data_IF_292295434539
#
_entry.id   IF_292295434539
#
_cell.length_a   1.000
_cell.length_b   1.000
_cell.length_c   1.000
_cell.angle_alpha   90.00
_cell.angle_beta   90.00
_cell.angle_gamma   90.00
#
_symmetry.space_group_name_H-M   'P 1'
#
loop_
_entity.id
_entity.type
_entity.pdbx_description
1 polymer ?
#
# COMPACT_ATOMS: atom_id res chain seq x y z
N UNK A 1 2.10 26.29 11.27
CA UNK A 1 1.60 25.47 10.48
C UNK A 1 0.64 26.41 9.86
N UNK A 2 -0.18 25.22 8.93
CA UNK A 2 -1.54 26.12 8.33
C UNK A 2 -2.49 24.93 8.41
N UNK A 3 -3.80 25.61 8.55
CA UNK A 3 -5.08 25.12 8.07
C UNK A 3 -6.17 25.80 7.01
N UNK A 4 -6.20 24.87 5.93
CA UNK A 4 -7.19 25.12 4.90
C UNK A 4 -8.39 23.91 4.63
N UNK A 5 -9.94 25.11 4.13
CA UNK A 5 -10.40 24.00 3.66
C UNK A 5 -10.03 23.66 1.36
N UNK A 6 -10.71 22.75 1.51
CA UNK A 6 -10.40 22.19 0.26
C UNK A 6 -11.41 22.46 -0.48
N UNK A 7 -11.70 22.37 -1.85
CA UNK A 7 -12.72 22.88 -2.99
C UNK A 7 -13.97 22.53 -2.63
N UNK A 8 -14.46 21.34 -1.79
CA UNK A 8 -15.39 20.72 -1.79
C UNK A 8 -15.98 20.60 0.05
N UNK A 9 -15.28 22.22 0.06
CA UNK A 9 -15.59 21.84 1.98
C UNK A 9 -16.93 22.44 1.64
N UNK A 10 -17.69 22.48 3.07
CA UNK A 10 -18.73 22.92 3.47
C UNK A 10 -18.88 22.80 4.88
N UNK A 11 -19.84 23.77 5.48
CA UNK A 11 -19.62 23.62 6.94
C UNK A 11 -20.52 22.57 7.75
N UNK A 12 -21.29 22.02 7.03
CA UNK A 12 -21.55 21.22 7.74
C UNK A 12 -20.98 18.94 7.25
N UNK A 13 -20.18 19.63 6.42
CA UNK A 13 -19.29 18.46 6.13
C UNK A 13 -17.98 18.74 5.47
N UNK A 14 -17.01 19.25 6.73
CA UNK A 14 -15.46 20.05 6.63
C UNK A 14 -14.87 18.99 5.91
N UNK A 15 -13.96 20.14 5.15
CA UNK A 15 -12.75 19.50 4.18
C UNK A 15 -11.78 19.98 4.45
N UNK A 16 -11.15 19.89 5.44
CA UNK A 16 -9.40 20.66 5.67
C UNK A 16 -8.51 19.72 5.60
N UNK A 17 -7.38 20.52 5.13
CA UNK A 17 -5.70 20.30 5.13
C UNK A 17 -5.13 20.72 6.41
N UNK A 18 -4.60 20.36 7.22
CA UNK A 18 -3.38 20.73 7.70
C UNK A 18 -1.38 20.31 7.37
N UNK A 19 -1.19 21.42 7.18
CA UNK A 19 0.27 21.41 6.67
C UNK A 19 1.19 22.12 8.26
N UNK A 20 1.98 20.85 8.38
CA UNK A 20 2.60 20.99 9.37
C UNK A 20 4.54 20.67 8.61
N UNK A 21 4.70 22.63 9.03
CA UNK A 21 6.25 22.34 9.17
C UNK A 21 7.45 21.58 9.27
N UNK A 22 8.31 20.63 8.64
CA UNK A 22 9.04 19.55 10.32
C UNK A 22 10.52 20.83 10.13
N UNK A 23 11.42 20.77 11.00
CA UNK A 23 12.45 21.10 11.27
C UNK A 23 13.34 20.46 10.35
N UNK A 24 13.51 19.51 10.16
CA UNK A 24 14.49 18.47 8.73
C UNK A 24 13.67 17.65 7.86
N UNK A 25 14.63 17.83 6.82
CA UNK A 25 13.85 16.96 6.00
C UNK A 25 13.72 15.32 6.63
N UNK A 26 13.15 14.48 6.15
CA UNK A 26 12.47 13.07 6.30
C UNK A 26 12.47 12.38 5.22
N UNK A 27 13.09 10.98 5.53
CA UNK A 27 12.52 10.06 4.66
C UNK A 27 11.17 9.61 4.11
N UNK A 28 10.66 9.12 3.14
CA UNK A 28 9.47 8.77 2.86
C UNK A 28 9.20 7.48 4.08
N UNK A 29 9.39 7.01 4.47
CA UNK A 29 9.16 5.77 5.97
C UNK A 29 8.74 6.44 6.68
N UNK A 30 9.85 7.24 7.48
CA UNK A 30 9.57 8.44 8.43
C UNK A 30 8.48 9.08 8.15
N UNK A 31 8.29 9.82 7.28
CA UNK A 31 6.96 10.49 6.94
C UNK A 31 5.90 9.52 7.29
N UNK A 32 5.89 8.57 6.42
CA UNK A 32 4.54 7.41 7.16
C UNK A 32 4.57 7.58 8.72
N UNK A 33 5.78 6.89 9.29
CA UNK A 33 5.40 6.91 10.75
C UNK A 33 5.24 7.99 11.62
N UNK A 34 6.16 9.08 10.90
CA UNK A 34 5.41 10.62 11.86
C UNK A 34 4.04 11.09 11.34
N UNK A 35 3.36 11.20 10.00
CA UNK A 35 1.80 11.72 9.88
C UNK A 35 1.09 10.92 10.73
N UNK A 36 1.22 9.38 10.38
CA UNK A 36 0.37 8.93 11.54
C UNK A 36 0.07 8.59 12.91
N UNK A 37 1.53 8.93 13.27
CA UNK A 37 1.65 9.93 14.67
C UNK A 37 0.97 10.68 15.26
N UNK A 38 0.91 11.70 14.47
CA UNK A 38 0.14 13.05 14.78
C UNK A 38 -1.16 13.00 14.48
N UNK A 39 -1.58 12.22 13.81
CA UNK A 39 -3.29 12.10 13.30
C UNK A 39 -3.59 11.16 14.40
N UNK A 40 -2.73 10.38 15.07
CA UNK A 40 -3.29 9.43 16.13
C UNK A 40 -3.57 10.21 17.39
N UNK A 41 -2.45 11.56 17.66
CA UNK A 41 -2.69 12.36 18.90
C UNK A 41 -3.46 13.23 18.34
N UNK A 42 -4.26 13.61 17.65
CA UNK A 42 -5.31 14.88 16.79
C UNK A 42 -6.50 13.87 17.25
N UNK A 43 -6.84 12.81 16.50
CA UNK A 43 -7.88 11.80 16.01
C UNK A 43 -7.83 11.23 14.84
N UNK A 44 -7.21 10.28 14.45
CA UNK A 44 -6.94 9.48 13.64
C UNK A 44 -8.09 9.29 12.65
N UNK A 45 -9.16 8.88 13.00
CA UNK A 45 -10.65 8.75 12.35
C UNK A 45 -10.73 10.00 11.36
N UNK A 46 -10.38 11.34 12.04
CA UNK A 46 -10.82 12.36 10.74
C UNK A 46 -10.14 12.21 9.49
N UNK A 47 -8.23 11.83 9.73
CA UNK A 47 -7.60 11.52 8.58
C UNK A 47 -7.98 10.82 7.35
N UNK A 48 -7.72 11.25 5.99
CA UNK A 48 -8.11 10.59 4.81
C UNK A 48 -6.35 9.84 5.08
N UNK A 49 -7.06 8.27 5.15
CA UNK A 49 -5.96 7.37 4.96
C UNK A 49 -4.96 7.49 3.95
N UNK A 50 -5.38 8.19 2.66
CA UNK A 50 -4.09 8.09 1.66
C UNK A 50 -3.38 9.23 1.72
N UNK A 51 -3.94 10.45 3.04
CA UNK A 51 -2.94 11.26 3.51
C UNK A 51 -1.21 10.51 3.58
N UNK A 52 -1.49 9.92 4.26
CA UNK A 52 -0.36 8.66 4.57
C UNK A 52 0.71 8.84 3.40
N UNK A 53 0.72 8.55 2.02
CA UNK A 53 1.15 8.47 1.45
C UNK A 53 2.01 9.26 0.80
N UNK A 54 3.73 9.12 0.41
CA UNK A 54 4.66 10.16 0.51
C UNK A 54 4.52 10.78 -0.56
N UNK A 55 3.67 10.10 -1.59
CA UNK A 55 3.93 10.72 -2.74
C UNK A 55 2.24 11.56 -3.43
N UNK A 56 1.63 11.37 -2.33
CA UNK A 56 0.42 11.80 -2.50
C UNK A 56 -0.01 13.55 -2.86
N UNK A 57 -0.35 13.03 -4.14
CA UNK A 57 -0.19 14.66 -4.51
C UNK A 57 -1.30 15.74 -3.75
N UNK A 58 -1.17 17.08 -3.48
CA UNK A 58 -1.91 17.93 -2.48
C UNK A 58 -2.39 18.91 -3.48
N UNK A 59 -3.88 19.13 -4.13
CA UNK A 59 -3.87 20.57 -4.93
C UNK A 59 -3.89 21.76 -4.14
N UNK A 60 -3.25 22.92 -4.75
CA UNK A 60 -3.48 24.23 -4.10
C UNK A 60 -4.78 24.38 -3.42
N UNK A 61 -4.95 25.53 -2.29
CA UNK A 61 -6.50 26.05 -1.95
C UNK A 61 -6.67 26.57 -2.92
N UNK A 62 -8.75 25.66 -3.33
CA UNK A 62 -9.34 26.19 -3.96
C UNK A 62 -10.74 26.32 -3.16
N UNK A 63 -11.89 27.27 -3.42
CA UNK A 63 -13.08 27.07 -2.84
C UNK A 63 -13.73 27.52 -4.35
N UNK A 64 -15.26 26.81 -3.78
CA UNK A 64 -16.35 27.05 -5.20
C UNK A 64 -17.08 28.92 -4.91
N UNK A 65 -17.56 29.18 -6.33
CA UNK A 65 -17.86 30.67 -6.19
C UNK A 65 -18.59 30.90 -4.97
N UNK A 66 -19.55 30.12 -4.84
CA UNK A 66 -20.33 30.24 -3.56
C UNK A 66 -20.22 29.26 -2.56
N UNK A 67 -19.24 28.87 -1.93
CA UNK A 67 -17.92 27.94 -0.91
C UNK A 67 -17.89 28.84 0.11
N UNK A 68 -17.59 28.48 0.98
CA UNK A 68 -16.91 28.66 2.40
C UNK A 68 -15.05 28.53 2.53
N UNK A 69 -14.39 29.53 2.34
CA UNK A 69 -13.13 29.42 2.58
C UNK A 69 -12.90 29.36 3.94
N UNK A 70 -11.84 28.56 4.55
CA UNK A 70 -11.63 28.72 5.87
C UNK A 70 -9.90 28.69 5.31
N UNK A 71 -9.38 29.40 6.13
CA UNK A 71 -7.80 29.42 6.82
C UNK A 71 -7.55 30.07 8.00
N UNK A 72 -6.73 29.10 8.73
CA UNK A 72 -5.70 29.77 9.68
C UNK A 72 -4.65 29.19 9.70
N UNK A 73 -3.72 30.31 10.42
CA UNK A 73 -2.34 30.35 10.84
C UNK A 73 -2.09 29.57 11.67
N UNK A 74 -0.87 28.65 12.33
CA UNK A 74 -0.74 27.96 13.18
C UNK A 74 0.45 28.18 13.58
N UNK A 75 0.73 29.23 14.90
CA UNK A 75 1.86 29.76 15.25
C UNK A 75 2.70 28.67 16.12
N UNK A 76 4.06 28.69 16.07
CA UNK A 76 4.72 28.02 16.98
C UNK A 76 6.18 27.29 16.42
N UNK A 77 6.75 26.58 17.15
CA UNK A 77 7.99 26.38 16.41
C UNK A 77 7.55 24.84 15.48
N UNK A 78 8.51 24.74 14.43
CA UNK A 78 8.87 23.17 13.67
C UNK A 78 8.56 22.19 14.14
N UNK A 79 7.86 21.15 14.05
CA UNK A 79 7.80 19.88 14.49
C UNK A 79 9.20 19.56 14.16
N UNK A 80 9.76 19.00 15.55
CA UNK A 80 10.78 18.39 15.27
C UNK A 80 10.57 16.36 14.99
N UNK A 81 10.85 16.22 14.03
CA UNK A 81 10.58 14.78 13.32
C UNK A 81 11.25 13.62 14.34
N UNK A 82 12.27 13.69 14.78
CA UNK A 82 12.72 12.87 15.97
C UNK A 82 11.88 12.75 17.15
N UNK A 83 11.49 13.96 18.02
CA UNK A 83 10.77 13.87 19.04
C UNK A 83 9.41 12.92 18.91
N UNK A 84 8.40 12.88 17.44
CA UNK A 84 7.81 11.93 17.18
C UNK A 84 8.17 10.79 16.75
N UNK A 85 9.49 10.57 16.28
CA UNK A 85 9.76 9.33 15.99
C UNK A 85 10.00 8.25 17.49
N UNK A 86 10.46 9.11 18.61
CA UNK A 86 10.75 8.96 19.52
C UNK A 86 9.50 8.05 20.69
N UNK A 87 8.23 8.68 20.08
CA UNK A 87 7.01 8.58 20.57
C UNK A 87 6.83 7.16 20.51
N UNK A 88 7.23 6.00 19.27
CA UNK A 88 7.32 4.89 18.89
C UNK A 88 7.98 4.04 20.07
N UNK A 89 7.97 2.65 20.47
CA UNK A 89 8.91 1.81 20.94
C UNK A 89 9.78 1.40 20.19
N UNK A 90 9.48 1.25 18.95
CA UNK A 90 10.28 1.12 17.33
C UNK A 90 9.52 1.34 16.17
N UNK A 91 10.17 2.66 15.70
CA UNK A 91 9.12 3.13 14.46
C UNK A 91 9.48 2.52 13.34
N UNK A 92 10.54 1.34 13.27
CA UNK A 92 10.79 1.09 12.25
C UNK A 92 10.00 -0.56 11.80
N UNK A 93 9.25 -0.60 13.18
CA UNK A 93 7.99 -1.43 13.02
C UNK A 93 6.88 -1.52 12.67
N UNK A 94 6.24 -1.30 11.46
CA UNK A 94 5.50 -0.81 10.57
C UNK A 94 3.84 -1.69 11.78
N UNK A 95 4.32 -2.26 12.59
CA UNK A 95 3.21 -3.45 13.11
C UNK A 95 2.57 -2.31 13.84
N UNK A 96 3.80 -0.99 14.71
CA UNK A 96 3.02 -0.54 15.86
C UNK A 96 2.48 1.09 15.30
N UNK A 97 2.09 1.12 13.77
CA UNK A 97 1.34 2.55 13.60
C UNK A 97 0.41 2.60 13.81
N UNK A 98 -0.73 3.63 14.40
CA UNK A 98 -1.54 3.49 14.38
C UNK A 98 -2.63 3.18 12.99
N UNK A 99 -3.72 2.80 12.97
CA UNK A 99 -4.51 2.53 11.79
C UNK A 99 -5.86 3.04 12.24
N UNK A 100 -6.32 3.36 11.37
CA UNK A 100 -8.19 4.29 11.41
C UNK A 100 -8.79 2.41 10.90
N UNK A 101 -10.30 3.16 12.01
CA UNK A 101 -10.94 1.54 11.78
C UNK A 101 -11.26 1.39 9.77
N UNK A 102 -11.19 2.34 9.12
CA UNK A 102 -11.41 2.38 7.74
C UNK A 102 -10.53 1.40 7.07
N UNK A 103 -8.88 1.56 7.41
CA UNK A 103 -8.03 0.89 6.53
C UNK A 103 -8.74 -1.31 6.76
N UNK A 104 -8.95 -1.32 7.58
CA UNK A 104 -9.21 -2.76 7.79
C UNK A 104 -10.45 -3.02 6.79
N UNK A 105 -11.52 -1.94 6.66
CA UNK A 105 -12.33 -2.29 5.64
C UNK A 105 -12.62 -2.14 4.20
N UNK A 106 -11.52 -1.26 4.13
CA UNK A 106 -11.04 -0.98 3.00
C UNK A 106 -10.00 -2.65 2.22
N UNK A 107 -8.95 -3.45 2.94
CA UNK A 107 -8.52 -3.96 2.88
C UNK A 107 -9.77 -5.42 2.50
N UNK A 108 -10.40 -5.35 3.68
CA UNK A 108 -11.71 -6.30 3.15
C UNK A 108 -12.39 -5.78 2.08
N UNK A 109 -12.92 -4.84 1.79
CA UNK A 109 -13.40 -4.84 0.48
C UNK A 109 -12.95 -4.83 -0.86
N UNK A 110 -11.44 -4.44 -0.78
CA UNK A 110 -10.51 -4.67 -2.01
C UNK A 110 -10.20 -6.52 -2.38
N UNK A 111 -10.64 -7.16 -1.06
CA UNK A 111 -10.34 -8.61 -1.27
C UNK A 111 -11.69 -8.67 -1.94
N UNK A 112 -13.25 -8.21 -1.19
CA UNK A 112 -14.42 -9.10 -1.76
C UNK A 112 -14.25 -8.42 -3.48
N UNK A 113 -13.58 -7.24 -3.53
CA UNK A 113 -13.90 -6.73 -5.47
C UNK A 113 -13.15 -7.34 -6.59
N UNK A 114 -11.88 -8.53 -5.83
CA UNK A 114 -10.84 -9.00 -6.75
C UNK A 114 -11.45 -10.59 -6.49
N UNK A 115 -12.14 -11.13 -5.53
CA UNK A 115 -12.69 -12.37 -5.61
C UNK A 115 -11.69 -13.23 -5.02
N UNK A 116 -12.06 -14.51 -4.86
CA UNK A 116 -11.15 -15.52 -4.32
C UNK A 116 -10.03 -16.23 -5.85
N UNK A 117 -9.08 -15.94 -5.55
CA UNK A 117 -8.29 -16.00 -7.11
C UNK A 117 -7.85 -17.54 -7.17
N UNK A 118 -8.32 -18.32 -5.78
CA UNK A 118 -8.05 -19.57 -5.97
C UNK A 118 -9.57 -20.68 -6.92
N UNK A 119 -10.43 -19.78 -7.24
CA UNK A 119 -11.33 -20.12 -7.45
C UNK A 119 -11.34 -19.42 -9.61
N UNK A 120 -10.60 -18.64 -9.63
CA UNK A 120 -10.35 -18.44 -10.90
C UNK A 120 -9.74 -19.68 -11.97
N UNK A 121 -11.14 -20.41 -12.85
CA UNK A 121 -10.42 -21.19 -13.96
C UNK A 121 -9.65 -20.73 -15.00
N UNK A 122 -8.48 -20.32 -14.59
CA UNK A 122 -7.31 -19.49 -15.74
C UNK A 122 -6.01 -19.71 -15.04
N UNK A 123 -5.22 -19.06 -16.01
CA UNK A 123 -3.46 -19.41 -15.68
C UNK A 123 -3.54 -18.32 -14.17
N UNK A 124 -3.93 -17.16 -14.21
CA UNK A 124 -3.47 -16.82 -12.81
C UNK A 124 -4.66 -17.56 -11.66
N UNK A 125 -5.10 -18.17 -11.50
CA UNK A 125 -6.02 -18.85 -10.90
C UNK A 125 -5.23 -19.82 -10.48
N UNK A 126 -4.39 -20.87 -11.64
CA UNK A 126 -3.94 -22.13 -11.44
C UNK A 126 -2.48 -21.67 -10.83
N UNK A 127 -1.39 -20.63 -10.95
CA UNK A 127 -0.65 -19.86 -9.89
C UNK A 127 -0.84 -19.72 -8.72
N UNK A 128 -1.90 -19.20 -8.56
CA UNK A 128 -2.23 -18.94 -6.89
C UNK A 128 -3.01 -20.69 -6.49
N UNK A 129 -3.30 -21.18 -6.77
CA UNK A 129 -2.89 -22.75 -6.36
C UNK A 129 -2.21 -23.30 -6.31
N UNK A 130 -1.16 -23.05 -7.29
CA UNK A 130 0.14 -24.02 -6.75
C UNK A 130 1.31 -23.56 -5.96
N UNK A 131 1.07 -21.78 -5.87
CA UNK A 131 1.90 -21.18 -5.18
C UNK A 131 0.88 -20.10 -4.61
N UNK A 132 0.53 -20.23 -3.08
CA UNK A 132 0.35 -19.07 -1.97
C UNK A 132 0.92 -18.56 -1.71
N UNK A 133 0.61 -16.84 -1.27
CA UNK A 133 1.83 -16.27 -1.04
C UNK A 133 3.01 -16.15 -0.14
N UNK A 134 3.16 -17.26 0.70
CA UNK A 134 4.55 -17.53 1.55
C UNK A 134 5.33 -18.35 0.58
N UNK A 135 4.32 -19.54 -0.21
CA UNK A 135 5.17 -20.58 -1.57
C UNK A 135 5.96 -19.38 -2.61
N UNK A 136 4.57 -18.44 -2.97
CA UNK A 136 5.73 -17.33 -3.95
C UNK A 136 6.77 -16.75 -3.72
N UNK A 137 6.65 -15.81 -2.04
CA UNK A 137 7.91 -15.28 -1.80
C UNK A 137 8.94 -16.24 -1.77
N UNK A 138 9.00 -17.49 -1.10
CA UNK A 138 9.94 -18.43 -0.70
C UNK A 138 11.04 -18.98 -2.34
N UNK A 139 9.85 -18.77 -3.07
CA UNK A 139 10.26 -19.53 -4.27
C UNK A 139 10.99 -18.35 -5.41
N UNK A 140 10.23 -17.22 -5.29
CA UNK A 140 10.52 -15.93 -6.42
C UNK A 140 10.77 -14.84 -5.74
N UNK A 141 10.55 -14.71 -4.63
CA UNK A 141 10.64 -13.09 -4.24
C UNK A 141 11.79 -13.15 -2.53
N UNK A 142 12.10 -14.34 -2.55
CA UNK A 142 13.25 -14.38 -1.27
C UNK A 142 14.17 -13.45 -1.08
N UNK A 143 15.02 -12.96 -1.89
CA UNK A 143 15.60 -11.65 -2.30
C UNK A 143 14.67 -10.01 -2.42
N UNK A 144 13.90 -10.18 -1.81
CA UNK A 144 12.82 -9.18 -2.22
C UNK A 144 11.96 -8.88 -0.43
N UNK A 145 11.51 -9.99 0.13
CA UNK A 145 11.02 -9.98 1.01
C UNK A 145 11.45 -11.21 2.42
N UNK A 146 11.59 -10.65 3.60
CA UNK A 146 12.41 -11.80 4.53
C UNK A 146 11.07 -12.06 5.67
N UNK A 147 11.03 -12.93 6.05
CA UNK A 147 10.03 -13.75 6.98
C UNK A 147 10.27 -12.50 8.55
N UNK A 148 8.97 -12.41 9.14
CA UNK A 148 9.55 -11.68 10.30
C UNK A 148 9.07 -12.57 11.57
N UNK A 149 9.09 -12.67 12.79
CA UNK A 149 8.49 -13.34 13.97
C UNK A 149 7.13 -13.41 14.03
N UNK A 150 6.33 -12.66 13.27
CA UNK A 150 4.45 -13.00 12.66
C UNK A 150 4.43 -13.53 11.39
N UNK A 151 3.88 -14.70 11.60
CA UNK A 151 4.16 -16.14 10.49
C UNK A 151 3.00 -15.30 9.23
N UNK A 152 2.08 -13.82 9.64
CA UNK A 152 1.61 -13.61 8.66
C UNK A 152 1.99 -11.81 8.00
N UNK A 153 3.13 -12.30 8.25
CA UNK A 153 4.08 -10.48 8.37
C UNK A 153 5.50 -10.65 7.65
N UNK A 154 5.89 -10.15 6.10
CA UNK A 154 6.75 -10.17 6.06
C UNK A 154 7.55 -8.87 6.07
N UNK A 155 8.96 -8.40 5.84
CA UNK A 155 9.70 -7.63 5.76
C UNK A 155 10.16 -7.15 4.29
N UNK A 156 10.08 -5.84 3.44
CA UNK A 156 10.87 -5.32 2.02
C UNK A 156 11.99 -5.28 2.01
N UNK A 157 13.09 -5.75 2.06
CA UNK A 157 14.38 -5.80 1.99
C UNK A 157 15.58 -4.55 2.10
N UNK A 158 14.78 -3.97 1.20
CA UNK A 158 15.54 -2.37 0.63
C UNK A 158 14.80 -1.62 1.36
N UNK A 159 14.04 -1.96 2.15
CA UNK A 159 13.01 -0.76 3.10
C UNK A 159 14.39 -0.75 4.35
N UNK A 160 13.60 0.52 4.93
CA UNK A 160 14.17 0.71 6.67
C UNK A 160 13.36 0.36 7.46
N UNK A 161 12.42 -0.01 7.15
CA UNK A 161 11.26 -0.52 8.40
C UNK A 161 10.84 -2.09 7.70
N UNK A 162 10.35 -2.43 9.01
CA UNK A 162 10.17 -4.22 9.29
C UNK A 162 8.63 -4.58 9.41
N UNK A 163 8.33 -5.91 9.19
CA UNK A 163 6.94 -6.11 9.30
C UNK A 163 5.96 -5.42 8.48
N UNK A 164 6.24 -4.71 7.29
CA UNK A 164 5.11 -3.71 6.68
C UNK A 164 4.69 -4.39 5.67
N UNK A 165 4.92 -5.76 5.12
CA UNK A 165 3.85 -6.58 4.69
C UNK A 165 2.89 -7.55 5.38
N UNK A 166 1.91 -7.39 4.94
CA UNK A 166 0.58 -7.98 5.55
C UNK A 166 0.01 -9.52 5.08
N UNK A 167 0.06 -10.52 5.18
CA UNK A 167 -0.45 -11.87 4.37
C UNK A 167 -2.00 -11.87 4.93
N UNK A 168 -2.84 -12.17 4.09
CA UNK A 168 -4.19 -12.51 4.63
C UNK A 168 -4.48 -13.85 3.92
N UNK A 169 -5.23 -14.54 4.82
CA UNK A 169 -5.26 -16.20 3.91
C UNK A 169 -4.79 -17.12 3.55
N UNK A 170 -3.14 -16.55 3.26
CA UNK A 170 -2.69 -17.11 2.48
C UNK A 170 -2.71 -16.87 0.85
N UNK A 171 -3.89 -15.83 0.59
CA UNK A 171 -4.42 -15.66 -0.75
C UNK A 171 -3.56 -14.07 -1.50
N UNK A 172 -3.63 -13.09 -0.68
CA UNK A 172 -2.96 -12.23 -0.42
C UNK A 172 -1.85 -11.25 0.28
N UNK A 173 -1.52 -10.52 -0.37
CA UNK A 173 -0.42 -9.74 0.53
C UNK A 173 -0.42 -8.59 0.54
N UNK A 174 -0.74 -7.32 0.75
CA UNK A 174 -0.87 -5.74 1.05
C UNK A 174 0.80 -5.85 1.77
N UNK A 175 1.10 -3.92 0.75
CA UNK A 175 2.52 -3.46 1.37
C UNK A 175 2.31 -2.00 2.16
N UNK A 176 2.64 -1.88 3.18
CA UNK A 176 2.87 -0.52 4.08
C UNK A 176 4.20 -0.02 3.73
N UNK A 177 5.00 -0.77 2.90
CA UNK A 177 6.65 -0.16 3.06
C UNK A 177 6.05 1.00 2.01
N UNK A 178 6.66 1.95 1.89
CA UNK A 178 6.45 3.51 1.30
C UNK A 178 7.45 3.39 0.08
N UNK A 179 8.37 2.46 0.19
CA UNK A 179 9.47 2.36 -1.28
C UNK A 179 9.54 0.77 -1.53
N UNK A 180 8.37 -0.08 -1.14
CA UNK A 180 8.10 -1.22 -1.94
C UNK A 180 7.06 -0.50 -3.32
N UNK A 181 7.61 -1.08 -4.46
CA UNK A 181 7.04 -1.24 -5.40
C UNK A 181 5.38 -1.84 -5.65
N UNK A 182 5.22 -2.80 -4.58
CA UNK A 182 3.76 -3.04 -3.98
C UNK A 182 3.11 -2.25 -3.08
N UNK A 183 3.14 -1.12 -2.90
CA UNK A 183 2.56 -0.35 -1.92
C UNK A 183 1.78 -0.11 -1.94
N UNK A 184 0.86 0.05 -1.10
CA UNK A 184 -0.56 0.13 -1.42
C UNK A 184 -1.78 -0.75 -2.07
N UNK A 185 -0.86 -1.76 -2.71
CA UNK A 185 -1.65 -2.72 -3.63
C UNK A 185 -2.36 -3.71 -2.95
N UNK A 186 -3.36 -4.43 -2.83
CA UNK A 186 -3.68 -5.93 -2.60
C UNK A 186 -3.55 -6.39 -3.68
N UNK A 187 -2.75 -7.62 -3.77
CA UNK A 187 -2.10 -8.45 -4.67
C UNK A 187 -2.00 -10.14 -4.12
N UNK A 188 -2.57 -10.78 -5.45
CA UNK A 188 -2.46 -11.99 -5.25
C UNK A 188 -1.07 -12.85 -5.11
N UNK A 189 -0.43 -13.96 -5.85
CA UNK A 189 0.50 -14.16 -5.68
C UNK A 189 0.80 -14.38 -6.96
N UNK A 190 0.34 -14.47 -8.15
CA UNK A 190 0.51 -14.17 -9.67
C UNK A 190 1.00 -12.83 -9.80
N UNK A 191 0.19 -11.61 -9.19
CA UNK A 191 0.44 -10.07 -9.18
C UNK A 191 1.92 -9.91 -8.45
N UNK A 192 1.85 -10.50 -7.19
CA UNK A 192 2.88 -9.94 -6.31
C UNK A 192 4.07 -10.40 -7.30
N UNK A 193 4.80 -11.58 -7.49
CA UNK A 193 5.52 -11.90 -8.58
C UNK A 193 5.82 -11.41 -9.92
N UNK A 194 4.56 -10.98 -10.62
CA UNK A 194 4.38 -10.00 -11.85
C UNK A 194 5.30 -8.55 -11.23
N UNK A 195 4.67 -7.81 -10.64
CA UNK A 195 5.33 -6.07 -10.16
C UNK A 195 7.26 -6.72 -9.90
N UNK A 196 7.16 -7.55 -8.74
CA UNK A 196 8.42 -7.36 -8.46
C UNK A 196 9.61 -7.86 -9.71
N UNK A 197 9.31 -8.93 -10.38
CA UNK A 197 10.19 -9.71 -11.06
C UNK A 197 9.90 -8.60 -12.83
N UNK A 198 8.57 -8.47 -13.39
CA UNK A 198 8.09 -7.73 -14.47
C UNK A 198 7.74 -6.67 -14.26
N UNK A 199 7.83 -5.97 -13.48
CA UNK A 199 7.12 -4.34 -13.28
C UNK A 199 8.21 -3.32 -13.88
N UNK A 200 9.18 -3.56 -14.42
CA UNK A 200 10.24 -2.84 -14.92
C UNK A 200 10.40 -3.14 -15.69
N UNK A 201 8.80 -3.47 -16.87
CA UNK A 201 8.63 -3.94 -18.64
C UNK A 201 7.32 -2.36 -18.40
N UNK A 202 6.97 -2.10 -17.68
CA UNK A 202 6.01 -1.26 -17.90
C UNK A 202 6.50 0.35 -18.46
N UNK A 203 7.54 0.76 -17.94
CA UNK A 203 8.19 2.18 -17.97
C UNK A 203 7.32 2.94 -17.27
N UNK A 204 7.99 4.00 -17.58
CA UNK A 204 7.13 5.15 -16.48
C UNK A 204 5.77 6.08 -17.83
N UNK A 205 5.82 5.59 -18.62
CA UNK A 205 4.88 6.36 -20.07
C UNK A 205 3.65 5.30 -19.93
N UNK A 206 3.40 4.86 -19.25
CA UNK A 206 2.15 3.60 -19.88
C UNK A 206 1.02 4.36 -19.29
N UNK A 207 0.21 4.76 -19.98
CA UNK A 207 -1.44 5.26 -19.63
C UNK A 207 -2.20 4.17 -19.21
N UNK A 208 -1.27 2.82 -19.85
CA UNK A 208 -2.31 1.80 -19.80
C UNK A 208 -3.25 1.36 -18.19
N UNK A 209 -4.67 1.82 -18.43
CA UNK A 209 -5.59 1.67 -16.98
C UNK A 209 -6.08 0.28 -17.06
N UNK A 210 -5.52 -0.70 -18.48
CA UNK A 210 -5.80 -2.47 -18.20
C UNK A 210 -4.59 -3.09 -17.80
N UNK A 211 -4.81 -3.58 -16.53
CA UNK A 211 -2.94 -4.87 -16.48
C UNK A 211 -2.98 -5.54 -17.03
N UNK A 212 -3.91 -6.49 -18.16
CA UNK A 212 -3.83 -7.33 -18.95
C UNK A 212 -3.24 -6.51 -20.30
N UNK A 213 -3.03 -5.60 -20.37
CA UNK A 213 -2.22 -4.82 -21.24
C UNK A 213 -0.68 -4.62 -21.48
N UNK A 214 -0.79 -4.70 -20.36
CA UNK A 214 0.50 -4.33 -19.71
C UNK A 214 1.74 -5.74 -20.17
N UNK A 215 3.20 -5.02 -20.90
CA UNK A 215 4.11 -5.71 -20.85
C UNK A 215 4.88 -6.64 -19.35
N UNK A 216 4.73 -6.71 -18.27
CA UNK A 216 4.64 -7.12 -17.08
C UNK A 216 3.89 -8.04 -17.22
N UNK A 217 2.56 -7.92 -17.53
CA UNK A 217 1.27 -9.33 -17.16
C UNK A 217 1.67 -10.10 -18.46
N UNK A 218 2.10 -9.72 -19.66
CA UNK A 218 2.59 -10.66 -20.41
C UNK A 218 3.67 -11.60 -20.50
N UNK A 219 4.69 -11.00 -19.76
CA UNK A 219 6.08 -11.80 -19.22
C UNK A 219 5.25 -12.76 -18.01
N UNK A 220 5.11 -12.07 -17.15
CA UNK A 220 4.41 -12.83 -16.18
C UNK A 220 3.64 -14.49 -17.11
N UNK A 221 2.96 -13.91 -17.76
CA UNK A 221 1.78 -15.25 -18.14
C UNK A 221 2.81 -16.26 -18.81
N UNK A 222 3.65 -15.77 -19.60
CA UNK A 222 5.03 -16.48 -20.12
C UNK A 222 5.81 -17.59 -19.19
N UNK A 223 6.03 -16.97 -17.85
CA UNK A 223 6.58 -17.37 -16.89
C UNK A 223 5.77 -18.44 -16.36
N UNK A 224 4.53 -18.00 -16.13
CA UNK A 224 3.16 -18.78 -15.14
C UNK A 224 3.40 -20.04 -16.30
N UNK A 225 3.04 -19.98 -17.72
CA UNK A 225 2.76 -20.84 -18.69
C UNK A 225 3.76 -21.90 -18.60
N UNK A 226 4.78 -21.57 -18.35
CA UNK A 226 6.30 -22.24 -18.40
C UNK A 226 6.43 -23.49 -17.24
N UNK A 227 5.98 -22.83 -15.82
CA UNK A 227 6.06 -23.39 -14.74
C UNK A 227 5.56 -25.05 -14.75
N UNK A 228 6.28 -25.72 -14.05
CA UNK A 228 6.03 -27.13 -13.94
C UNK A 228 4.57 -27.42 -13.11
N UNK A 229 4.92 -26.69 -12.16
CA UNK A 229 3.39 -27.18 -11.15
C UNK A 229 1.91 -25.93 -11.53
N UNK A 230 2.09 -25.03 -12.16
CA UNK A 230 1.26 -24.29 -12.47
C UNK A 230 0.60 -25.62 -13.70
N UNK A 231 1.41 -25.88 -14.47
CA UNK A 231 0.94 -27.16 -15.84
C UNK A 231 0.08 -28.04 -14.79
N UNK A 232 0.79 -28.79 -13.78
CA UNK A 232 -0.31 -29.60 -13.08
C UNK A 232 -1.21 -29.10 -12.70
N UNK A 233 -1.63 -28.08 -12.07
CA UNK A 233 -2.77 -27.91 -11.70
C UNK A 233 -3.99 -27.13 -12.86
N UNK A 234 -3.43 -26.71 -13.70
CA UNK A 234 -3.97 -26.95 -15.40
C UNK A 234 -4.68 -27.67 -15.60
N UNK A 235 -4.19 -29.36 -15.78
CA UNK A 235 -4.58 -30.28 -16.26
C UNK A 235 -5.31 -30.68 -15.32
N UNK A 236 -5.14 -30.68 -14.26
CA UNK A 236 -6.41 -30.67 -13.09
C UNK A 236 -7.54 -30.32 -13.34
N UNK A 237 -7.56 -29.13 -13.30
CA UNK A 237 -9.10 -27.77 -14.17
C UNK A 237 -9.19 -28.48 -15.23
N UNK A 238 -8.67 -28.99 -16.13
CA UNK A 238 -9.24 -29.56 -17.32
C UNK A 238 -10.10 -30.69 -17.27
N UNK A 239 -9.79 -31.38 -16.35
CA UNK A 239 -10.37 -32.93 -15.85
C UNK A 239 -11.62 -32.33 -14.89
N UNK A 240 -11.72 -31.56 -14.49
CA UNK A 240 -12.63 -31.57 -13.67
C UNK A 240 -14.24 -30.50 -14.29
#
# INVERSE_FOLDING_TARGET
GIIYSTHKHKPEAPRLRLVIPLSRSVMAEEYVAIARKVAEEIDIEMFDDTTYEPNRLMYWPSTSKDGVYVYRELHGDLLNPDSVLARYKNWHDVSEYPVSSRQTKIVQHMMQKQKDPLTKNNLIGAFCQAYDIPSAIGSFLNEVYEPTASPDRYSYIPADSVAGVVVYENKFMYSHHATDPASGMLLNSFDAVRVHRFGNLDGESVTVTETTKLPSYKAMCEFAAADGEVKKVLLQMREA
#
